data_IF_329000805433
#
_entry.id   IF_329000805433
#
_cell.length_a   1.000
_cell.length_b   1.000
_cell.length_c   1.000
_cell.angle_alpha   90.00
_cell.angle_beta   90.00
_cell.angle_gamma   90.00
#
_symmetry.space_group_name_H-M   'P 1'
#
loop_
_entity.id
_entity.type
_entity.pdbx_description
1 polymer ?
#
# COMPACT_ATOMS: atom_id res chain seq x y z
N UNK A 1 -0.16 21.19 15.39
CA UNK A 1 0.10 19.55 15.79
C UNK A 1 0.59 18.75 14.64
N UNK A 2 2.16 18.36 15.13
CA UNK A 2 2.66 17.77 14.40
C UNK A 2 2.34 15.92 14.32
N UNK A 3 2.28 15.30 13.15
CA UNK A 3 1.91 14.04 12.58
C UNK A 3 3.49 13.23 12.18
N UNK A 4 3.37 12.31 12.80
CA UNK A 4 4.67 11.61 12.34
C UNK A 4 3.60 10.45 10.79
N UNK A 5 4.36 10.46 9.80
CA UNK A 5 3.92 10.16 8.67
C UNK A 5 4.85 8.67 7.75
N UNK A 6 4.58 7.72 7.73
CA UNK A 6 5.13 6.84 6.96
C UNK A 6 5.13 6.85 5.36
N UNK A 7 6.53 7.22 4.95
CA UNK A 7 6.30 7.30 3.56
C UNK A 7 6.91 6.15 3.06
N UNK A 8 6.52 5.97 1.51
CA UNK A 8 7.37 5.12 0.03
C UNK A 8 7.54 6.03 -0.67
N UNK A 9 8.26 5.32 -1.50
CA UNK A 9 8.88 5.88 -2.14
C UNK A 9 8.58 5.10 -3.39
N UNK A 10 7.68 4.85 -4.17
CA UNK A 10 7.45 4.30 -5.42
C UNK A 10 8.20 4.42 -7.14
N UNK A 11 8.78 3.36 -7.14
CA UNK A 11 9.47 3.48 -8.57
C UNK A 11 8.98 1.70 -9.08
N UNK A 12 8.79 1.79 -10.63
CA UNK A 12 8.46 0.98 -11.42
C UNK A 12 7.70 -0.32 -10.35
N UNK A 13 6.52 0.71 -9.57
CA UNK A 13 5.25 -0.51 -8.92
C UNK A 13 6.06 -0.74 -7.57
N UNK A 14 7.14 -0.90 -7.17
CA UNK A 14 8.18 -1.03 -6.01
C UNK A 14 8.22 -0.12 -5.40
N UNK A 15 8.61 -0.68 -3.90
CA UNK A 15 9.11 0.23 -2.51
C UNK A 15 10.52 0.82 -3.26
N UNK A 16 10.87 1.59 -3.39
CA UNK A 16 12.30 2.29 -3.53
C UNK A 16 13.08 2.67 -2.01
N UNK A 17 14.35 2.11 -2.33
CA UNK A 17 14.90 2.95 -0.58
C UNK A 17 15.80 4.09 -1.03
N UNK A 18 15.25 5.29 -0.70
CA UNK A 18 15.47 6.45 0.16
C UNK A 18 15.68 7.52 -1.65
N UNK A 19 15.72 8.80 -1.22
CA UNK A 19 16.18 9.35 -1.87
C UNK A 19 17.67 9.68 -2.05
N UNK A 20 18.59 9.11 -2.85
CA UNK A 20 19.67 9.74 -3.06
C UNK A 20 19.09 10.95 -3.24
N UNK A 21 19.98 12.00 -2.43
CA UNK A 21 19.81 13.13 -2.41
C UNK A 21 21.92 13.82 -2.77
N UNK A 22 21.14 14.10 -4.22
CA UNK A 22 21.95 15.06 -4.43
C UNK A 22 21.64 14.87 -6.52
N UNK A 23 21.22 13.94 -7.24
CA UNK A 23 20.84 14.46 -8.34
C UNK A 23 19.78 13.17 -9.32
N UNK A 24 18.58 13.28 -8.28
CA UNK A 24 17.79 12.79 -8.71
C UNK A 24 17.08 11.47 -9.24
N UNK A 25 18.60 10.70 -9.08
CA UNK A 25 18.91 9.09 -9.58
C UNK A 25 18.33 8.37 -7.90
N UNK A 26 16.92 7.85 -7.83
CA UNK A 26 16.82 6.68 -7.17
C UNK A 26 18.14 5.78 -7.09
N UNK A 27 18.92 5.46 -6.38
CA UNK A 27 19.93 3.78 -6.42
C UNK A 27 18.11 3.51 -6.27
N UNK A 28 17.88 2.15 -6.97
CA UNK A 28 17.00 1.25 -6.47
C UNK A 28 17.30 0.43 -6.16
N UNK A 29 17.40 0.41 -5.02
CA UNK A 29 18.00 -0.62 -3.91
C UNK A 29 16.43 -1.66 -3.67
N UNK A 30 15.51 -2.20 -4.72
CA UNK A 30 14.59 -2.62 -4.72
C UNK A 30 14.29 -3.21 -3.00
N UNK A 31 13.14 -2.78 -2.25
CA UNK A 31 13.29 -3.27 -0.74
C UNK A 31 12.22 -4.62 -1.43
N UNK A 32 12.71 -5.50 -0.86
CA UNK A 32 11.50 -7.18 -0.83
C UNK A 32 10.22 -6.26 -0.15
N UNK A 33 9.37 -5.04 -0.07
CA UNK A 33 8.36 -5.26 0.52
C UNK A 33 7.80 -4.96 -0.64
N UNK A 34 6.51 -5.03 -0.56
CA UNK A 34 5.39 -4.55 -1.78
C UNK A 34 4.80 -3.43 -0.66
N UNK A 35 4.33 -2.00 -1.94
CA UNK A 35 3.70 -1.05 -0.93
C UNK A 35 2.44 -1.20 -0.35
N UNK A 36 1.57 -2.11 -0.72
CA UNK A 36 0.38 -2.63 0.27
C UNK A 36 0.31 -3.28 1.55
N UNK A 37 1.69 -3.86 1.79
CA UNK A 37 1.93 -4.88 2.72
C UNK A 37 2.39 -3.64 3.64
N UNK A 38 3.11 -2.61 3.88
CA UNK A 38 3.92 -1.48 4.36
C UNK A 38 2.63 -0.76 4.85
N UNK A 39 1.65 -0.89 4.20
CA UNK A 39 0.07 -0.08 4.33
C UNK A 39 -0.40 -0.77 5.04
N UNK A 40 -0.70 -2.05 5.02
CA UNK A 40 -0.79 -2.98 6.40
C UNK A 40 -0.27 -3.25 7.60
N UNK A 41 1.01 -2.99 7.59
CA UNK A 41 1.61 -2.26 8.84
C UNK A 41 1.54 -1.39 9.09
N UNK A 42 1.52 -0.19 8.56
CA UNK A 42 0.95 1.04 9.12
C UNK A 42 -0.52 0.93 9.86
N UNK A 43 -1.63 0.46 9.20
CA UNK A 43 -2.57 0.54 10.00
C UNK A 43 -2.72 -0.37 11.15
N UNK A 44 -2.15 -1.40 11.63
CA UNK A 44 -2.10 -1.97 12.34
C UNK A 44 -1.41 -1.63 13.57
N UNK A 45 -0.07 -0.48 13.57
CA UNK A 45 0.25 0.40 13.96
C UNK A 45 -0.10 2.11 14.55
N UNK A 46 -1.50 1.74 13.70
CA UNK A 46 -2.45 2.95 14.30
C UNK A 46 -2.06 4.30 13.42
N UNK A 47 -1.05 4.05 12.81
CA UNK A 47 -0.74 5.46 11.69
C UNK A 47 -2.04 6.11 11.00
N UNK A 48 -1.87 6.93 11.00
CA UNK A 48 -2.79 8.18 10.54
C UNK A 48 -3.22 8.08 9.13
N UNK A 49 -2.17 8.10 8.58
CA UNK A 49 -2.14 8.25 6.97
C UNK A 49 -0.61 7.66 6.22
N UNK A 50 -0.68 7.57 5.05
CA UNK A 50 0.38 7.10 4.45
C UNK A 50 0.61 8.36 3.21
N UNK A 51 2.17 8.68 3.30
CA UNK A 51 2.53 9.29 2.03
C UNK A 51 3.35 8.11 0.94
N UNK A 52 3.21 8.77 0.04
CA UNK A 52 3.68 8.28 -1.33
C UNK A 52 4.49 9.01 -1.87
N UNK A 53 5.60 8.78 -2.52
CA UNK A 53 6.49 9.64 -3.53
C UNK A 53 6.65 8.70 -5.05
N UNK A 54 5.85 9.13 -5.64
CA UNK A 54 5.75 9.00 -7.24
C UNK A 54 7.01 9.35 -7.87
N UNK A 55 7.96 8.43 -7.76
CA UNK A 55 9.18 8.35 -8.64
C UNK A 55 9.03 7.94 -9.94
N UNK A 56 8.20 7.91 -10.88
CA UNK A 56 8.18 7.41 -12.19
C UNK A 56 9.23 8.78 -12.85
N UNK A 57 9.88 8.10 -13.46
CA UNK A 57 11.04 8.67 -14.76
C UNK A 57 10.10 8.67 -16.14
N UNK A 58 9.04 7.59 -16.47
CA UNK A 58 8.96 7.82 -17.84
C UNK A 58 6.82 7.62 -17.49
N UNK A 59 6.76 7.32 -18.80
CA UNK A 59 5.22 7.48 -18.77
C UNK A 59 4.40 5.53 -18.70
N UNK A 60 5.42 4.71 -18.57
CA UNK A 60 5.35 3.08 -18.41
C UNK A 60 5.95 3.03 -17.07
N UNK A 61 6.59 3.68 -16.70
CA UNK A 61 6.66 3.44 -14.76
C UNK A 61 5.11 4.31 -14.48
N UNK A 62 5.13 5.66 -14.85
CA UNK A 62 3.56 6.15 -14.02
C UNK A 62 2.52 5.22 -14.04
N UNK A 63 2.25 4.28 -15.41
CA UNK A 63 1.23 3.92 -14.97
C UNK A 63 1.21 2.45 -14.38
N UNK A 64 2.30 1.71 -14.19
CA UNK A 64 2.26 0.95 -13.17
C UNK A 64 2.15 1.40 -12.05
N UNK A 65 3.17 2.67 -11.22
CA UNK A 65 2.47 3.33 -10.02
C UNK A 65 1.43 3.44 -9.55
N UNK A 66 0.35 3.95 -10.90
CA UNK A 66 -0.95 4.41 -10.75
C UNK A 66 -2.04 3.46 -10.65
N UNK A 67 -1.02 1.96 -10.85
CA UNK A 67 -2.38 0.75 -10.78
C UNK A 67 -1.87 0.13 -9.11
N UNK A 68 -0.49 0.67 -8.64
CA UNK A 68 0.03 0.23 -6.99
C UNK A 68 -1.19 1.34 -6.24
N UNK A 69 -1.03 2.82 -6.75
CA UNK A 69 -1.98 3.71 -5.83
C UNK A 69 -3.37 3.43 -5.93
N UNK A 70 -3.60 3.02 -7.00
CA UNK A 70 -4.91 2.68 -7.01
C UNK A 70 -5.84 1.58 -5.77
N UNK A 71 -4.82 0.52 -5.82
CA UNK A 71 -4.44 -0.44 -4.80
C UNK A 71 -4.76 0.20 -3.58
N UNK A 72 -3.93 0.91 -3.06
CA UNK A 72 -3.65 1.82 -1.67
C UNK A 72 -4.75 2.40 -1.37
N UNK A 73 -5.46 2.96 -2.16
CA UNK A 73 -6.58 3.86 -1.86
C UNK A 73 -7.63 3.01 -1.84
N UNK A 74 -8.22 1.84 -2.98
CA UNK A 74 -9.21 1.13 -2.92
C UNK A 74 -9.10 0.14 -1.38
N UNK A 75 -8.02 -0.45 -1.22
CA UNK A 75 -8.31 -1.34 -0.02
C UNK A 75 -7.67 -0.74 1.53
N UNK A 76 -6.60 0.53 1.28
CA UNK A 76 -6.69 1.16 2.34
C UNK A 76 -7.78 1.36 3.27
N UNK A 77 -7.39 1.62 4.90
CA UNK A 77 -7.77 2.07 5.43
C UNK A 77 -7.66 3.39 5.96
N UNK A 78 -6.16 3.86 5.89
CA UNK A 78 -5.48 5.20 6.59
C UNK A 78 -5.96 5.74 4.55
N UNK A 79 -5.71 7.24 5.10
CA UNK A 79 -5.57 8.26 3.62
C UNK A 79 -4.29 7.94 3.01
N UNK A 80 -4.25 8.22 1.67
CA UNK A 80 -2.97 8.29 1.48
C UNK A 80 -2.52 9.38 0.56
N UNK A 81 -2.17 10.24 0.84
CA UNK A 81 -1.48 10.89 0.15
C UNK A 81 -0.27 11.05 -0.85
N UNK A 82 -0.09 12.01 -1.79
CA UNK A 82 0.72 11.80 -3.20
C UNK A 82 1.44 13.12 -2.75
N UNK A 83 2.99 12.56 -3.09
CA UNK A 83 4.17 13.69 -3.58
C UNK A 83 4.79 13.19 -4.79
N UNK A 84 5.62 13.97 -5.86
CA UNK A 84 6.55 13.47 -6.31
C UNK A 84 6.53 15.41 -8.00
N UNK A 85 7.33 13.99 -8.22
CA UNK A 85 7.11 15.14 -10.01
C UNK A 85 6.01 15.49 -10.80
N UNK A 86 5.03 16.40 -9.90
CA UNK A 86 3.66 17.14 -10.26
C UNK A 86 3.81 18.14 -10.92
N UNK A 87 3.64 18.10 -12.73
CA UNK A 87 3.92 19.41 -13.68
C UNK A 87 2.63 20.01 -14.20
N UNK A 88 1.39 19.43 -13.90
CA UNK A 88 0.55 19.79 -14.46
C UNK A 88 -1.05 19.09 -13.83
N UNK A 89 -2.35 19.94 -14.06
CA UNK A 89 -3.46 19.86 -13.40
C UNK A 89 -3.97 18.05 -13.75
N UNK A 90 -3.67 17.12 -14.66
CA UNK A 90 -4.14 16.29 -15.13
C UNK A 90 -3.71 15.63 -14.14
N UNK A 91 -2.40 15.68 -13.68
CA UNK A 91 -1.96 14.45 -13.07
C UNK A 91 -2.32 14.53 -11.50
N UNK A 92 -2.62 15.59 -11.28
CA UNK A 92 -3.31 15.68 -9.81
C UNK A 92 -4.47 15.43 -10.28
N UNK A 93 -5.31 15.45 -11.58
CA UNK A 93 -7.15 15.03 -11.36
C UNK A 93 -7.02 13.56 -11.51
N UNK A 94 -5.51 12.85 -11.61
CA UNK A 94 -5.64 11.06 -11.64
C UNK A 94 -4.73 10.93 -10.39
N UNK A 95 -4.14 11.91 -8.99
CA UNK A 95 -4.12 10.93 -8.41
C UNK A 95 -5.43 11.04 -7.33
N UNK A 96 -6.39 12.09 -7.65
CA UNK A 96 -7.27 12.28 -6.83
C UNK A 96 -8.68 11.28 -7.50
N UNK A 97 -8.67 11.21 -8.35
CA UNK A 97 -9.47 10.44 -9.19
C UNK A 97 -9.33 8.84 -8.66
N UNK A 98 -8.03 8.32 -8.22
CA UNK A 98 -7.56 7.16 -7.69
C UNK A 98 -8.22 7.20 -6.59
N UNK A 99 -8.27 7.79 -5.73
CA UNK A 99 -8.77 8.06 -4.26
C UNK A 99 -7.48 8.62 -3.51
N UNK A 100 -6.61 9.25 -4.00
CA UNK A 100 -5.64 9.86 -2.73
C UNK A 100 -6.34 11.21 -2.21
N UNK A 101 -6.24 11.39 -0.80
CA UNK A 101 -7.08 12.18 -0.35
C UNK A 101 -6.45 13.67 -0.33
N UNK A 102 -4.85 13.55 -0.60
CA UNK A 102 -4.30 14.74 -0.44
C UNK A 102 -3.33 15.07 -1.84
N UNK A 103 -2.91 15.95 -2.26
CA UNK A 103 -1.81 16.18 -3.39
C UNK A 103 -1.01 16.96 -3.12
N UNK A 104 0.37 17.01 -2.86
CA UNK A 104 1.64 17.78 -2.07
C UNK A 104 2.01 18.25 -3.52
N UNK A 105 2.15 19.41 -3.89
CA UNK A 105 2.55 19.86 -5.00
C UNK A 105 4.18 20.34 -4.39
N UNK A 106 5.67 20.40 -5.12
CA UNK A 106 6.77 20.96 -5.20
C UNK A 106 6.93 21.92 -6.01
N UNK A 107 7.57 23.23 -5.12
CA UNK A 107 7.79 24.12 -6.02
C UNK A 107 9.23 24.64 -6.42
N UNK A 108 9.14 23.85 -7.51
CA UNK A 108 11.20 23.96 -7.80
C UNK A 108 10.88 25.37 -8.37
N UNK A 109 9.60 25.79 -9.59
CA UNK A 109 9.47 26.58 -10.39
C UNK A 109 8.30 28.01 -10.60
N UNK A 110 8.71 28.90 -11.45
CA UNK A 110 7.76 29.75 -11.43
C UNK A 110 6.20 29.18 -12.12
N UNK A 111 6.05 28.04 -12.36
CA UNK A 111 5.43 27.21 -12.80
C UNK A 111 4.33 26.53 -11.55
N UNK A 112 5.02 26.57 -10.67
CA UNK A 112 4.29 26.23 -9.70
C UNK A 112 2.94 27.18 -8.80
N UNK A 113 3.55 28.10 -8.77
CA UNK A 113 2.69 29.18 -8.46
C UNK A 113 1.22 29.26 -9.20
N UNK A 114 1.07 29.31 -10.35
CA UNK A 114 0.46 28.87 -11.72
C UNK A 114 -0.51 28.13 -11.67
N UNK A 115 0.07 26.96 -11.38
CA UNK A 115 -0.75 25.18 -11.29
C UNK A 115 -1.16 25.52 -10.25
N UNK A 116 -0.56 25.38 -8.89
CA UNK A 116 -0.91 25.95 -7.23
C UNK A 116 -2.79 26.43 -7.59
N UNK A 117 -2.89 27.78 -8.11
CA UNK A 117 -3.92 28.49 -8.08
C UNK A 117 -4.73 27.86 -8.71
N UNK A 118 -4.49 27.40 -10.51
CA UNK A 118 -5.20 26.37 -11.09
C UNK A 118 -5.97 24.80 -10.36
N UNK A 119 -5.35 24.74 -9.28
CA UNK A 119 -5.67 23.53 -8.96
C UNK A 119 -6.52 23.87 -7.64
N UNK A 120 -6.01 24.77 -7.16
CA UNK A 120 -6.72 25.16 -5.93
C UNK A 120 -8.51 25.92 -6.50
N UNK A 121 -8.70 26.28 -7.43
CA UNK A 121 -9.79 26.43 -8.14
C UNK A 121 -11.01 25.14 -8.84
N UNK A 122 -10.12 23.89 -9.24
CA UNK A 122 -10.78 22.99 -9.64
C UNK A 122 -10.96 22.27 -8.50
N UNK A 123 -10.26 22.18 -7.54
CA UNK A 123 -10.57 20.88 -6.72
C UNK A 123 -10.44 21.10 -4.90
N UNK A 124 -10.17 22.63 -5.15
CA UNK A 124 -10.57 23.26 -3.25
C UNK A 124 -9.14 23.14 -2.97
N UNK A 125 -8.55 24.11 -1.46
CA UNK A 125 -7.76 23.52 -1.16
C UNK A 125 -7.42 22.20 0.03
N UNK A 126 -8.88 22.17 0.50
CA UNK A 126 -8.42 20.92 1.00
C UNK A 126 -7.85 19.62 0.78
N UNK A 127 -7.83 19.75 -0.82
CA UNK A 127 -7.23 18.79 -1.41
C UNK A 127 -5.24 18.75 -1.84
N UNK A 128 -5.26 19.60 -1.88
CA UNK A 128 -4.03 20.21 -1.85
C UNK A 128 -3.16 20.42 -0.52
N UNK A 129 -1.90 20.14 -0.53
CA UNK A 129 -0.65 19.96 0.08
C UNK A 129 0.43 20.25 -0.58
N UNK A 130 1.54 21.17 0.29
CA UNK A 130 2.16 22.04 -0.16
C UNK A 130 3.98 21.03 0.59
N UNK A 131 4.57 20.72 -0.63
CA UNK A 131 6.35 19.71 0.22
C UNK A 131 6.98 20.79 0.14
N UNK A 132 7.83 20.61 1.11
CA UNK A 132 9.42 22.10 0.70
C UNK A 132 10.54 20.92 1.48
N UNK A 133 11.63 21.03 0.54
CA UNK A 133 12.50 20.07 0.43
C UNK A 133 13.49 21.29 1.73
N UNK A 134 13.79 22.59 1.33
CA UNK A 134 15.14 23.23 2.39
C UNK A 134 14.40 25.14 2.32
N UNK A 135 14.42 25.08 3.17
CA UNK A 135 13.83 26.66 3.84
C UNK A 135 14.25 27.87 2.81
N UNK A 136 15.64 27.52 1.63
CA UNK A 136 15.57 28.70 0.60
C UNK A 136 14.54 28.64 -0.39
N UNK A 137 13.75 27.42 -0.36
CA UNK A 137 12.53 27.58 -1.31
C UNK A 137 11.27 28.05 -1.08
N UNK A 138 11.05 28.94 0.45
CA UNK A 138 9.80 29.73 0.44
C UNK A 138 10.15 30.55 -0.67
N UNK A 139 9.14 31.50 -1.22
CA UNK A 139 9.07 32.27 -2.25
C UNK A 139 10.04 33.70 -1.77
N UNK A 140 9.93 33.96 -2.55
CA UNK A 140 10.49 35.39 -2.50
C UNK A 140 10.23 36.41 -1.57
N UNK A 141 9.06 36.08 -1.57
CA UNK A 141 8.55 37.42 -0.44
C UNK A 141 7.90 36.43 1.36
N UNK A 142 8.54 35.04 1.07
CA UNK A 142 8.85 34.68 2.65
C UNK A 142 7.19 34.32 3.17
N UNK A 143 6.38 33.95 2.03
CA UNK A 143 4.58 33.47 2.33
C UNK A 143 4.51 32.34 1.94
N UNK A 144 3.78 31.35 3.28
CA UNK A 144 3.28 30.48 3.02
C UNK A 144 2.08 30.45 2.35
N UNK A 145 1.79 29.71 0.94
CA UNK A 145 0.19 29.86 0.40
C UNK A 145 -0.55 29.15 1.85
N UNK A 146 -0.69 29.78 2.48
CA UNK A 146 -2.14 29.56 3.75
C UNK A 146 -3.22 29.17 2.89
N UNK A 147 -3.98 29.81 2.06
CA UNK A 147 -4.85 30.23 1.45
C UNK A 147 -5.37 29.09 0.73
N UNK A 148 -4.41 28.56 0.11
CA UNK A 148 -4.15 27.94 -0.93
C UNK A 148 -3.89 26.41 -0.58
N UNK A 149 -3.29 26.06 0.65
CA UNK A 149 -3.35 24.78 0.74
C UNK A 149 -3.59 24.52 2.27
N UNK A 150 -3.96 23.32 2.02
CA UNK A 150 -4.37 22.87 3.50
C UNK A 150 -3.66 22.08 4.64
N UNK A 151 -1.96 21.81 3.77
CA UNK A 151 -1.02 21.04 4.67
C UNK A 151 -0.11 21.50 4.14
N UNK A 152 1.30 21.32 5.48
CA UNK A 152 2.35 21.10 4.80
C UNK A 152 3.18 20.23 4.85
N UNK A 153 4.20 19.42 3.76
CA UNK A 153 4.95 18.46 4.10
C UNK A 153 6.77 19.30 4.05
N UNK A 154 7.40 18.82 4.98
CA UNK A 154 8.51 19.41 5.30
C UNK A 154 9.51 18.69 5.42
N UNK A 155 10.79 18.48 4.44
CA UNK A 155 12.06 17.87 5.45
C UNK A 155 12.93 18.49 6.09
N UNK A 156 13.12 17.93 6.73
CA UNK A 156 14.34 18.31 8.10
C UNK A 156 14.91 19.51 7.83
N UNK A 157 15.49 19.72 7.12
CA UNK A 157 16.19 20.67 6.42
C UNK A 157 15.51 22.31 6.42
N UNK A 158 14.03 22.00 6.44
CA UNK A 158 12.95 23.00 6.39
C UNK A 158 12.30 22.68 7.15
N UNK A 159 12.59 22.56 8.69
CA UNK A 159 11.52 22.36 10.06
C UNK A 159 11.61 24.08 10.07
N UNK A 160 12.41 24.91 10.03
CA UNK A 160 12.54 25.88 10.90
C UNK A 160 11.20 26.65 10.26
N UNK A 161 10.54 26.33 8.97
CA UNK A 161 9.74 26.99 8.66
C UNK A 161 8.07 26.30 9.51
N UNK A 162 8.51 25.60 10.13
CA UNK A 162 7.01 24.88 11.03
C UNK A 162 6.45 26.17 12.10
N UNK A 163 7.52 26.88 13.00
CA UNK A 163 6.88 27.92 13.65
C UNK A 163 6.40 29.36 12.85
N UNK A 164 6.02 29.46 11.44
CA UNK A 164 5.90 30.38 10.87
C UNK A 164 4.34 30.23 9.80
N UNK A 165 4.06 28.72 10.18
CA UNK A 165 2.85 28.71 9.69
C UNK A 165 1.84 28.28 10.37
N UNK A 166 0.05 28.51 10.67
CA UNK A 166 -1.35 27.76 11.66
C UNK A 166 -1.46 26.40 10.54
N UNK A 167 -0.83 26.16 9.62
CA UNK A 167 -1.39 24.92 8.74
C UNK A 167 -0.93 23.69 9.60
N UNK A 168 -1.24 22.51 9.79
CA UNK A 168 -0.98 21.09 9.71
C UNK A 168 0.32 20.97 8.97
N UNK A 169 1.41 20.47 9.87
CA UNK A 169 2.96 19.87 9.39
C UNK A 169 2.87 18.73 9.90
N UNK A 170 3.37 17.81 8.27
CA UNK A 170 3.98 16.77 8.22
C UNK A 170 5.52 16.97 8.10
N UNK A 171 6.37 16.12 9.30
CA UNK A 171 7.72 16.11 9.04
C UNK A 171 7.90 14.70 8.46
N UNK A 172 8.38 14.91 7.53
CA UNK A 172 9.22 14.12 6.68
C UNK A 172 10.76 13.59 7.48
N UNK A 173 10.75 12.20 8.13
CA UNK A 173 11.93 11.81 8.55
C UNK A 173 12.50 10.59 7.74
N UNK A 174 13.68 10.81 7.15
CA UNK A 174 13.97 9.84 6.02
C UNK A 174 13.90 8.78 7.28
N UNK A 175 14.69 8.60 8.08
CA UNK A 175 14.57 7.63 9.17
C UNK A 175 13.15 6.48 9.36
N UNK A 176 12.01 6.95 8.99
CA UNK A 176 11.08 6.16 9.57
C UNK A 176 10.41 5.90 7.54
N UNK A 177 10.85 6.59 6.49
CA UNK A 177 10.61 6.28 5.03
C UNK A 177 10.70 5.16 4.59
N UNK A 178 11.53 4.74 5.06
CA UNK A 178 12.31 2.98 4.82
C UNK A 178 11.96 2.02 5.63
N UNK A 179 11.09 1.24 5.30
CA UNK A 179 11.49 -0.04 5.65
C UNK A 179 12.48 -0.77 5.03
N UNK A 180 13.80 -0.38 5.83
CA UNK A 180 14.55 -1.29 5.45
C UNK A 180 14.60 -1.95 5.83
N UNK A 181 14.82 -3.37 5.25
CA UNK A 181 15.29 -4.65 6.12
C UNK A 181 15.62 -4.56 7.58
N UNK A 182 16.25 -3.85 7.74
CA UNK A 182 16.30 -3.78 9.48
C UNK A 182 15.52 -3.04 10.02
N UNK A 183 14.55 -2.31 9.07
CA UNK A 183 13.21 -1.49 10.75
C UNK A 183 11.64 -2.13 10.39
N UNK A 184 11.52 -3.26 8.93
CA UNK A 184 10.62 -3.73 8.75
C UNK A 184 10.34 -4.77 10.41
N UNK A 185 9.21 -4.52 11.06
CA UNK A 185 8.90 -4.90 12.03
C UNK A 185 9.25 -6.59 11.92
N UNK A 186 10.05 -7.45 12.73
CA UNK A 186 10.06 -8.89 12.15
C UNK A 186 9.31 -9.49 11.44
N UNK A 187 7.89 -9.00 11.90
CA UNK A 187 6.47 -9.66 11.78
C UNK A 187 5.56 -8.44 11.67
N UNK A 188 5.23 -8.14 10.28
CA UNK A 188 3.68 -7.31 9.75
C UNK A 188 2.30 -7.76 10.67
N UNK A 189 2.24 -8.97 11.38
CA UNK A 189 1.19 -9.55 12.60
C UNK A 189 2.12 -10.57 13.29
N UNK A 190 1.62 -10.21 14.11
CA UNK A 190 2.01 -10.88 15.82
C UNK A 190 1.05 -12.01 15.89
N UNK A 191 1.20 -13.40 15.97
CA UNK A 191 0.27 -14.37 16.44
C UNK A 191 -0.46 -14.37 17.56
N UNK A 192 -1.14 -14.25 18.25
CA UNK A 192 -1.51 -14.70 19.23
C UNK A 192 -1.35 -16.43 20.18
N UNK A 193 -1.26 -17.06 18.92
CA UNK A 193 -1.20 -18.55 18.98
C UNK A 193 0.16 -18.94 18.57
N UNK A 194 0.74 -19.81 19.31
CA UNK A 194 2.25 -20.11 18.58
C UNK A 194 2.08 -21.70 17.83
N UNK A 195 2.52 -21.24 16.65
CA UNK A 195 3.08 -22.87 15.54
C UNK A 195 2.38 -23.87 16.61
N UNK A 196 3.23 -24.41 17.70
CA UNK A 196 3.22 -25.41 18.06
C UNK A 196 2.17 -26.03 18.75
N UNK A 197 0.88 -25.21 19.40
CA UNK A 197 -0.45 -25.21 19.17
C UNK A 197 -1.62 -25.47 18.53
N UNK A 198 -1.00 -25.61 17.00
CA UNK A 198 -2.23 -25.91 16.43
C UNK A 198 -2.09 -27.17 16.13
N UNK A 199 -3.40 -27.97 15.50
CA UNK A 199 -3.09 -28.98 15.23
C UNK A 199 -3.09 -29.39 13.66
N UNK A 200 -2.25 -30.03 13.16
CA UNK A 200 -1.57 -30.28 12.14
C UNK A 200 -2.10 -31.69 11.55
N UNK A 201 -2.16 -32.14 10.11
CA UNK A 201 -2.67 -33.22 9.82
C UNK A 201 -1.10 -33.97 9.74
N UNK A 202 -1.35 -35.37 9.20
CA UNK A 202 -0.10 -36.46 8.77
C UNK A 202 1.23 -36.11 8.72
N UNK A 203 0.91 -35.07 7.47
CA UNK A 203 1.91 -34.30 7.11
C UNK A 203 2.98 -33.32 7.92
N UNK A 204 2.49 -32.61 8.33
CA UNK A 204 2.35 -31.27 9.49
C UNK A 204 2.34 -30.52 8.99
N UNK A 205 0.61 -30.31 8.32
CA UNK A 205 0.56 -29.43 7.61
C UNK A 205 -1.29 -29.01 8.26
N UNK A 206 -1.06 -27.30 8.12
CA UNK A 206 -2.62 -26.85 8.71
C UNK A 206 -3.24 -26.31 6.96
N UNK A 207 -4.71 -26.83 7.01
CA UNK A 207 -5.46 -26.33 5.95
C UNK A 207 -5.97 -25.18 6.45
N UNK A 208 -5.94 -24.30 5.54
CA UNK A 208 -6.46 -22.63 4.82
C UNK A 208 -7.26 -22.60 4.55
N UNK A 209 -8.79 -22.02 5.04
CA UNK A 209 -9.58 -21.43 3.99
C UNK A 209 -9.51 -19.87 3.84
N UNK A 210 -9.36 -19.73 2.42
CA UNK A 210 -9.25 -18.75 2.10
C UNK A 210 -10.90 -17.77 1.67
N UNK A 211 -10.65 -16.46 2.16
CA UNK A 211 -12.26 -15.85 2.24
C UNK A 211 -11.88 -14.32 1.39
N UNK A 212 -12.70 -13.72 0.99
CA UNK A 212 -12.50 -12.42 0.61
C UNK A 212 -12.90 -11.39 1.38
N UNK A 213 -12.47 -10.53 2.01
CA UNK A 213 -12.54 -9.49 3.17
C UNK A 213 -14.27 -8.60 2.63
N UNK A 214 -14.16 -8.72 1.63
CA UNK A 214 -15.47 -7.45 1.26
C UNK A 214 -16.92 -8.27 1.61
N UNK A 215 -16.50 -9.58 0.42
CA UNK A 215 -17.76 -9.91 0.50
C UNK A 215 -18.16 -11.35 1.04
N UNK A 216 -17.14 -12.11 1.89
CA UNK A 216 -16.64 -13.18 2.25
C UNK A 216 -17.29 -14.26 1.64
N UNK A 217 -16.76 -14.68 0.18
CA UNK A 217 -16.75 -15.43 -0.50
C UNK A 217 -15.64 -15.86 -0.65
N UNK A 218 -15.99 -17.34 -0.49
CA UNK A 218 -14.69 -18.86 -0.19
C UNK A 218 -13.80 -18.54 -1.30
N UNK A 219 -12.47 -18.42 -1.78
CA UNK A 219 -11.90 -17.92 -3.29
C UNK A 219 -10.95 -19.16 -3.24
N UNK A 220 -10.33 -19.84 -2.67
CA UNK A 220 -9.78 -20.87 -2.14
C UNK A 220 -9.40 -21.65 -1.39
N UNK A 221 -8.89 -22.92 -1.51
CA UNK A 221 -8.52 -23.90 -0.18
C UNK A 221 -6.57 -23.98 -0.30
N UNK A 222 -5.97 -23.94 0.36
CA UNK A 222 -4.62 -23.98 0.51
C UNK A 222 -3.93 -24.57 1.64
N UNK A 223 -2.62 -24.89 2.06
CA UNK A 223 -2.48 -25.38 3.42
C UNK A 223 -0.98 -25.18 3.60
N UNK A 224 -0.60 -24.81 4.98
CA UNK A 224 0.77 -24.10 5.62
C UNK A 224 1.06 -25.31 5.81
N UNK A 225 2.48 -25.43 6.16
CA UNK A 225 3.42 -25.54 7.65
C UNK A 225 4.07 -24.24 8.00
N UNK A 226 4.90 -24.60 8.96
CA UNK A 226 5.51 -23.40 10.05
C UNK A 226 6.04 -22.01 9.15
N UNK A 227 6.84 -22.47 8.30
CA UNK A 227 7.56 -21.59 7.48
C UNK A 227 6.64 -20.80 6.65
N UNK A 228 5.85 -21.02 6.28
CA UNK A 228 4.43 -20.48 5.32
C UNK A 228 3.75 -19.67 6.18
N UNK A 229 3.40 -19.49 7.52
CA UNK A 229 2.66 -19.39 8.45
C UNK A 229 3.37 -18.06 8.68
N UNK A 230 4.56 -18.04 9.24
CA UNK A 230 5.56 -17.53 9.59
C UNK A 230 5.89 -16.47 8.56
N UNK A 231 6.13 -16.86 7.23
CA UNK A 231 6.27 -15.95 5.92
C UNK A 231 4.81 -15.05 5.37
N UNK A 232 3.92 -15.53 5.95
CA UNK A 232 2.55 -14.51 5.75
C UNK A 232 2.56 -13.59 7.08
N UNK A 233 2.70 -14.23 7.96
CA UNK A 233 2.77 -13.29 9.42
C UNK A 233 3.76 -11.73 9.19
N UNK A 234 5.24 -12.18 8.84
CA UNK A 234 6.60 -11.52 8.24
C UNK A 234 5.75 -10.40 6.87
N UNK A 235 5.28 -11.27 6.10
CA UNK A 235 5.29 -10.17 4.89
C UNK A 235 3.92 -9.64 4.59
N UNK A 236 2.69 -10.13 5.44
CA UNK A 236 1.50 -9.78 5.03
C UNK A 236 0.75 -10.54 3.89
N UNK A 237 1.68 -11.39 2.83
CA UNK A 237 1.18 -11.86 1.93
C UNK A 237 1.12 -12.95 2.00
N UNK A 238 -0.01 -14.11 1.43
CA UNK A 238 -0.75 -15.11 1.82
C UNK A 238 0.77 -16.08 0.88
N UNK A 239 0.89 -16.69 1.93
CA UNK A 239 2.24 -17.75 2.18
C UNK A 239 1.91 -19.27 1.81
N UNK A 240 2.11 -21.00 1.10
CA UNK A 240 1.28 -21.60 1.10
C UNK A 240 2.35 -22.60 0.96
N UNK A 241 2.38 -23.78 1.61
CA UNK A 241 3.31 -24.70 1.05
C UNK A 241 2.15 -25.93 -0.11
N UNK A 242 3.15 -25.70 -1.35
CA UNK A 242 2.49 -26.56 -1.91
C UNK A 242 2.96 -28.11 -2.11
N UNK A 243 2.12 -28.87 -2.12
CA UNK A 243 1.73 -30.39 -1.32
C UNK A 243 2.35 -31.00 -2.27
N UNK A 244 2.31 -30.65 -3.91
CA UNK A 244 3.09 -31.09 -4.98
C UNK A 244 4.36 -30.85 -5.20
N UNK A 245 4.56 -29.57 -5.18
CA UNK A 245 5.98 -29.60 -5.17
C UNK A 245 6.95 -29.40 -4.06
N UNK A 246 6.36 -29.77 -2.98
CA UNK A 246 6.95 -29.94 -1.64
C UNK A 246 8.05 -28.45 -1.47
N UNK A 247 7.48 -26.87 -2.11
CA UNK A 247 7.91 -25.75 -1.68
C UNK A 247 6.99 -24.79 -1.13
N UNK A 248 7.53 -23.50 -0.33
CA UNK A 248 6.81 -22.63 -0.42
C UNK A 248 6.31 -21.59 -1.52
N UNK A 249 5.15 -21.33 -1.98
CA UNK A 249 4.74 -20.73 -2.92
C UNK A 249 4.08 -18.94 -1.96
N UNK A 250 4.55 -18.51 -2.60
CA UNK A 250 3.67 -17.10 -2.47
C UNK A 250 2.99 -16.52 -3.43
N UNK A 251 1.41 -16.65 -3.14
CA UNK A 251 0.24 -16.41 -3.92
C UNK A 251 0.40 -14.80 -4.59
N UNK A 252 0.39 -15.22 -6.13
CA UNK A 252 0.85 -14.25 -6.89
C UNK A 252 1.62 -13.57 -7.28
N UNK A 253 3.09 -14.21 -6.80
CA UNK A 253 4.54 -14.41 -7.39
C UNK A 253 4.95 -14.01 -8.60
N UNK A 254 4.11 -14.85 -9.78
CA UNK A 254 4.28 -15.14 -10.72
C UNK A 254 3.14 -14.41 -11.81
N UNK A 255 1.90 -13.82 -10.76
CA UNK A 255 0.78 -13.65 -11.84
C UNK A 255 0.25 -12.79 -11.81
N UNK A 256 1.28 -11.80 -10.53
CA UNK A 256 0.17 -10.75 -10.38
C UNK A 256 -0.64 -10.96 -9.08
N UNK A 257 -2.07 -11.98 -8.99
CA UNK A 257 -2.47 -12.20 -8.66
C UNK A 257 -2.56 -12.49 -6.67
N UNK A 258 -1.78 -11.17 -6.18
CA UNK A 258 -1.75 -11.16 -4.88
C UNK A 258 -2.84 -11.36 -3.74
N UNK A 259 -2.54 -12.17 -2.67
CA UNK A 259 -3.70 -12.45 -1.43
C UNK A 259 -2.96 -11.58 -0.34
N UNK A 260 -3.76 -10.62 0.45
CA UNK A 260 -3.00 -10.04 1.26
C UNK A 260 -4.06 -9.63 2.58
N UNK A 261 -3.55 -10.16 3.72
CA UNK A 261 -3.46 -10.73 4.78
C UNK A 261 -4.82 -9.68 5.41
N UNK A 262 -5.90 -10.08 6.08
CA UNK A 262 -7.01 -8.78 6.61
C UNK A 262 -7.04 -9.46 8.11
N UNK A 263 -7.39 -10.75 8.06
CA UNK A 263 -7.02 -11.13 9.59
C UNK A 263 -6.45 -13.23 9.28
N UNK A 264 -6.20 -13.62 10.11
CA UNK A 264 -5.81 -14.59 10.69
C UNK A 264 -6.64 -15.52 11.80
N UNK A 265 -7.78 -16.65 11.43
CA UNK A 265 -8.47 -16.75 12.61
C UNK A 265 -8.47 -18.25 12.98
N UNK A 266 -8.24 -19.01 13.67
CA UNK A 266 -7.68 -20.66 13.94
C UNK A 266 -9.88 -20.58 14.13
N UNK A 267 -9.86 -22.13 13.83
CA UNK A 267 -11.53 -22.66 14.40
C UNK A 267 -11.65 -23.08 15.57
N UNK A 268 -12.48 -23.91 16.17
CA UNK A 268 -12.46 -24.28 17.65
C UNK A 268 -11.42 -24.95 17.96
N UNK A 269 -11.44 -26.21 17.51
CA UNK A 269 -10.06 -27.18 17.85
C UNK A 269 -8.60 -26.92 17.18
N UNK A 270 -8.33 -25.83 16.92
CA UNK A 270 -6.98 -24.80 15.91
C UNK A 270 -6.17 -25.92 14.52
N UNK A 271 -7.37 -27.01 13.99
CA UNK A 271 -6.70 -27.67 12.82
C UNK A 271 -6.93 -26.88 11.69
N UNK A 272 -7.75 -25.81 11.43
CA UNK A 272 -7.86 -25.32 10.41
C UNK A 272 -7.84 -23.79 10.15
N UNK A 273 -7.25 -23.17 9.56
CA UNK A 273 -7.16 -21.26 9.45
C UNK A 273 -7.94 -20.99 8.48
N UNK A 274 -8.86 -19.64 8.88
CA UNK A 274 -10.15 -18.99 7.94
C UNK A 274 -8.99 -17.50 7.68
N UNK A 275 -8.30 -17.50 6.17
CA UNK A 275 -7.73 -16.20 6.36
C UNK A 275 -8.56 -15.52 5.24
N UNK A 276 -8.90 -14.33 6.10
CA UNK A 276 -10.10 -13.64 5.11
C UNK A 276 -8.80 -12.35 4.35
N UNK A 277 -8.48 -12.15 2.89
CA UNK A 277 -8.03 -11.58 2.22
C UNK A 277 -7.86 -10.05 1.37
N UNK A 278 -7.47 -9.32 0.93
CA UNK A 278 -7.89 -8.42 -0.26
C UNK A 278 -7.35 -9.27 -1.22
N UNK A 279 -7.88 -9.81 -2.12
CA UNK A 279 -7.69 -10.63 -3.46
C UNK A 279 -7.35 -9.73 -4.89
N UNK A 280 -6.47 -10.15 -4.68
CA UNK A 280 -5.96 -8.75 -6.50
C UNK A 280 -6.02 -9.88 -7.53
N UNK A 281 -7.38 -9.54 -8.83
CA UNK A 281 -7.39 -10.42 -9.65
C UNK A 281 -8.20 -11.70 -9.70
N UNK A 282 -7.72 -12.61 -9.89
CA UNK A 282 -8.34 -14.02 -10.34
C UNK A 282 -7.61 -14.90 -8.92
N UNK A 283 -8.35 -15.89 -8.04
CA UNK A 283 -7.58 -16.52 -6.80
C UNK A 283 -7.25 -17.94 -7.96
N UNK A 284 -8.12 -18.23 -8.72
CA UNK A 284 -7.92 -19.54 -9.45
C UNK A 284 -7.06 -19.15 -10.86
N UNK A 285 -5.97 -20.46 -11.11
CA UNK A 285 -4.76 -20.87 -11.93
C UNK A 285 -5.78 -20.31 -13.36
N UNK A 286 -7.34 -20.83 -13.45
CA UNK A 286 -7.47 -21.12 -14.29
C UNK A 286 -8.32 -19.60 -14.97
N UNK A 287 -7.69 -18.79 -13.97
CA UNK A 287 -8.96 -17.19 -14.16
C UNK A 287 -9.92 -17.10 -13.59
N UNK A 288 -10.72 -17.81 -12.89
CA UNK A 288 -12.16 -17.16 -12.36
C UNK A 288 -11.52 -16.71 -11.29
N UNK A 289 -12.47 -16.04 -10.29
CA UNK A 289 -12.71 -15.49 -8.82
C UNK A 289 -11.90 -16.70 -7.74
N UNK A 290 -13.12 -17.39 -7.95
CA UNK A 290 -12.97 -18.88 -6.99
C UNK A 290 -12.59 -19.48 -7.29
N UNK A 291 -12.53 -20.25 -6.78
CA UNK A 291 -11.92 -21.79 -7.14
C UNK A 291 -13.33 -22.97 -7.04
N UNK A 292 -14.33 -22.26 -6.60
CA UNK A 292 -15.87 -23.11 -6.04
C UNK A 292 -16.48 -22.31 -7.32
N UNK A 293 -16.47 -22.95 -8.31
CA UNK A 293 -17.34 -22.42 -9.22
C UNK A 293 -18.36 -23.53 -9.91
N UNK A 294 -17.96 -24.98 -9.66
CA UNK A 294 -18.60 -26.08 -10.05
C UNK A 294 -19.20 -26.49 -8.75
N UNK A 295 -20.26 -26.55 -9.68
CA UNK A 295 -21.89 -27.13 -8.70
C UNK A 295 -21.93 -28.55 -8.94
N UNK A 296 -22.28 -28.80 -7.30
CA UNK A 296 -21.80 -30.43 -6.86
C UNK A 296 -23.35 -31.10 -7.36
N UNK A 297 -24.43 -30.15 -6.68
CA UNK A 297 -25.93 -30.15 -6.11
C UNK A 297 -26.30 -28.55 -6.34
N UNK A 298 -27.31 -29.14 -7.56
CA UNK A 298 -28.61 -27.86 -8.21
C UNK A 298 -30.08 -28.12 -7.26
N UNK A 299 -30.27 -27.32 -6.75
CA UNK A 299 -31.47 -27.07 -6.63
C UNK A 299 -32.36 -26.89 -7.71
N UNK A 300 -33.22 -28.01 -7.73
CA UNK A 300 -34.61 -27.89 -8.89
C UNK A 300 -35.18 -26.60 -9.04
N UNK A 301 -35.06 -25.76 -9.70
CA UNK A 301 -35.59 -24.45 -10.25
C UNK A 301 -34.73 -23.60 -11.05
N UNK A 302 -33.02 -23.66 -11.13
CA UNK A 302 -32.64 -23.20 -12.33
C UNK A 302 -32.40 -24.08 -13.53
N UNK A 303 -33.00 -23.50 -14.70
CA UNK A 303 -33.26 -23.75 -15.67
C UNK A 303 -31.77 -23.19 -16.24
N UNK A 304 -31.01 -24.59 -17.10
CA UNK A 304 -30.10 -23.78 -17.81
C UNK A 304 -29.94 -23.19 -18.44
N UNK A 305 -29.31 -21.72 -18.73
CA UNK A 305 -29.18 -20.56 -20.01
C UNK A 305 -27.75 -21.60 -20.21
N UNK A 306 -27.72 -22.33 -20.95
CA UNK A 306 -26.61 -23.13 -22.20
C UNK A 306 -26.53 -21.69 -23.23
N UNK A 307 -26.08 -20.90 -23.10
CA UNK A 307 -25.31 -19.93 -24.24
C UNK A 307 -23.69 -20.11 -24.02
#
# INVERSE_FOLDING_TARGET
MNYEIVSIYLKDGRNATGLSGKSGAAECCVGSYEPYAIMMGCQNNGDRAMMVFDLAADSKEEAVNLDKLRLLCRDGAIPVYVAGKIENIEKIKRYLGLGCEKVFLNFRSACGKKLLEEAVGMFGREKLGWYMETPEKVPENGVIPEKEVSMLLLEPAAACVKDRTKLPVLLHEEKRAVCTADNVPAHIYQSAVSWGEFKKNGDGLVPVVVQDYKNNEVLMVAYMNQEAFEATCRTGRMTYWSRSRRELWVKGLTSGHFQFVRSLTLDCDNDTILARVAQIGAACHTGHRSCFFQQLIRTDGECRQDD
#
